data_IF_394706359577
#
_entry.id   IF_394706359577
#
_cell.length_a   1.000
_cell.length_b   1.000
_cell.length_c   1.000
_cell.angle_alpha   90.00
_cell.angle_beta   90.00
_cell.angle_gamma   90.00
#
_symmetry.space_group_name_H-M   'P 1'
#
loop_
_entity.id
_entity.type
_entity.pdbx_description
1 polymer ?
#
# COMPACT_ATOMS: atom_id res chain seq x y z
N UNK A 1 25.38 -18.71 3.12
CA UNK A 1 24.26 -19.63 3.94
C UNK A 1 23.22 -19.37 3.23
N UNK A 2 22.49 -20.32 2.47
CA UNK A 2 21.40 -20.67 2.03
C UNK A 2 20.16 -20.47 3.13
N UNK A 3 19.37 -19.92 2.68
CA UNK A 3 18.08 -19.61 3.97
C UNK A 3 17.22 -21.26 3.86
N UNK A 4 16.68 -21.63 4.76
CA UNK A 4 15.99 -22.74 4.57
C UNK A 4 14.60 -22.48 3.88
N UNK A 5 14.00 -23.87 3.58
CA UNK A 5 13.06 -23.94 3.00
C UNK A 5 11.61 -23.17 3.48
N UNK A 6 11.91 -23.26 5.13
CA UNK A 6 10.76 -22.51 6.08
C UNK A 6 11.13 -21.34 6.43
N UNK A 7 11.75 -20.88 5.96
CA UNK A 7 12.30 -19.21 6.22
C UNK A 7 11.95 -18.64 5.01
N UNK A 8 11.79 -19.37 3.96
CA UNK A 8 11.63 -19.14 2.48
C UNK A 8 9.80 -18.77 2.21
N UNK A 9 9.31 -19.32 2.84
CA UNK A 9 8.07 -19.58 3.04
C UNK A 9 7.76 -18.73 4.07
N UNK A 10 8.04 -18.76 4.89
CA UNK A 10 7.84 -17.62 5.68
C UNK A 10 7.72 -16.04 5.01
N UNK A 11 9.23 -15.70 4.51
CA UNK A 11 9.22 -14.43 4.20
C UNK A 11 8.36 -14.37 2.86
N UNK A 12 7.71 -15.44 2.03
CA UNK A 12 6.86 -15.38 1.04
C UNK A 12 5.20 -15.18 1.51
N UNK A 13 4.95 -15.71 2.95
CA UNK A 13 3.59 -15.51 3.42
C UNK A 13 3.93 -13.78 4.10
N UNK A 14 4.74 -13.27 4.56
CA UNK A 14 5.13 -12.10 4.78
C UNK A 14 4.36 -11.23 3.72
N UNK A 15 5.56 -11.24 2.75
CA UNK A 15 5.28 -10.73 1.15
C UNK A 15 4.01 -10.46 0.85
N UNK A 16 3.14 -11.48 0.46
CA UNK A 16 1.79 -12.32 0.34
C UNK A 16 0.61 -11.54 1.35
N UNK A 17 1.23 -11.39 2.74
CA UNK A 17 -0.02 -10.80 3.52
C UNK A 17 -0.05 -9.63 3.69
N UNK A 18 1.20 -8.55 3.60
CA UNK A 18 1.21 -7.31 3.03
C UNK A 18 0.61 -6.64 1.84
N UNK A 19 1.03 -7.75 0.77
CA UNK A 19 0.21 -7.49 -0.45
C UNK A 19 -1.06 -6.84 -0.20
N UNK A 20 -2.00 -8.21 -0.02
CA UNK A 20 -3.26 -8.00 0.75
C UNK A 20 -3.43 -6.93 2.13
N UNK A 21 -3.18 -7.07 2.50
CA UNK A 21 -3.64 -6.28 3.50
C UNK A 21 -3.37 -4.67 2.89
N UNK A 22 -2.54 -4.32 2.39
CA UNK A 22 -2.62 -2.68 1.59
C UNK A 22 -3.59 -2.77 0.91
N UNK A 23 -3.88 -4.36 -0.12
CA UNK A 23 -5.35 -3.90 -1.09
C UNK A 23 -6.68 -3.87 -0.22
N UNK A 24 -6.60 -4.13 1.17
CA UNK A 24 -8.20 -4.28 1.76
C UNK A 24 -8.33 -2.78 1.79
N UNK A 25 -8.12 -1.72 1.62
CA UNK A 25 -8.73 -0.72 2.40
C UNK A 25 -9.10 0.27 0.89
N UNK A 26 -8.30 -0.23 -0.35
CA UNK A 26 -8.84 -0.52 -2.26
C UNK A 26 -10.26 -0.88 -2.03
N UNK A 27 -10.51 -2.28 -1.55
CA UNK A 27 -11.68 -2.84 -1.95
C UNK A 27 -12.80 -2.69 -1.20
N UNK A 28 -12.51 -1.47 0.05
CA UNK A 28 -13.60 -1.01 1.02
C UNK A 28 -13.79 0.50 0.18
N UNK A 29 -12.62 1.24 -0.39
CA UNK A 29 -13.19 2.62 -0.63
C UNK A 29 -13.94 2.15 -2.26
N UNK A 30 -13.59 1.28 -2.85
CA UNK A 30 -13.90 1.44 -4.65
C UNK A 30 -15.75 0.07 -4.29
N UNK A 31 -15.35 -0.17 -3.63
CA UNK A 31 -16.92 -1.04 -3.02
C UNK A 31 -18.39 -0.15 -2.65
N UNK A 32 -17.83 0.94 -2.58
CA UNK A 32 -18.73 2.22 -1.82
C UNK A 32 -19.37 3.00 -3.33
N UNK A 33 -18.40 2.58 -4.54
CA UNK A 33 -18.97 3.19 -6.04
C UNK A 33 -19.96 1.58 -6.41
N UNK A 34 -20.90 1.93 -6.09
CA UNK A 34 -21.64 0.45 -6.91
C UNK A 34 -21.56 -0.11 -8.04
N UNK A 35 -21.32 0.97 -8.88
CA UNK A 35 -21.59 0.67 -10.23
C UNK A 35 -19.85 0.49 -11.06
N UNK A 36 -19.34 -0.96 -10.62
CA UNK A 36 -18.49 -1.48 -11.53
C UNK A 36 -17.06 -0.74 -11.87
N UNK A 37 -16.39 0.01 -10.99
CA UNK A 37 -14.85 0.32 -10.94
C UNK A 37 -14.24 -1.27 -11.36
N UNK A 38 -14.21 -1.86 -12.28
CA UNK A 38 -13.56 -2.73 -12.72
C UNK A 38 -12.04 -1.91 -12.80
N UNK A 39 -11.40 -1.99 -12.26
CA UNK A 39 -9.60 -1.73 -12.56
C UNK A 39 -9.20 -2.03 -13.52
N UNK A 40 -8.79 -1.54 -14.53
CA UNK A 40 -7.90 -2.35 -15.78
C UNK A 40 -6.99 -3.11 -15.08
N UNK A 41 -6.78 -4.62 -15.97
CA UNK A 41 -5.90 -5.67 -15.27
C UNK A 41 -4.60 -5.11 -14.66
N UNK A 42 -4.08 -3.71 -15.56
CA UNK A 42 -2.56 -3.45 -14.92
C UNK A 42 -3.20 -2.84 -13.58
N UNK A 43 -3.98 -1.64 -13.68
CA UNK A 43 -4.61 -0.95 -12.06
C UNK A 43 -4.66 -1.97 -10.79
N UNK A 44 -5.41 -3.30 -11.26
CA UNK A 44 -5.30 -4.46 -10.06
C UNK A 44 -3.74 -5.31 -9.87
N UNK A 45 -3.13 -5.06 -11.04
CA UNK A 45 -2.04 -5.73 -10.30
C UNK A 45 -0.81 -4.62 -9.45
N UNK A 46 -1.48 -3.44 -10.34
CA UNK A 46 -0.45 -1.86 -9.63
C UNK A 46 -0.82 -1.96 -8.04
N UNK A 47 -2.23 -2.26 -7.78
CA UNK A 47 -3.02 -1.86 -6.20
C UNK A 47 -2.02 -2.90 -5.73
N UNK A 48 -1.54 -4.31 -6.19
CA UNK A 48 -0.74 -5.18 -4.97
C UNK A 48 0.90 -4.77 -4.87
N UNK A 49 1.07 -3.81 -5.80
CA UNK A 49 2.86 -3.60 -5.81
C UNK A 49 3.31 -3.13 -3.94
N UNK A 50 2.53 -1.87 -3.60
CA UNK A 50 2.74 -1.35 -2.65
C UNK A 50 2.59 -1.94 -1.29
N UNK A 51 1.75 -3.49 -1.23
CA UNK A 51 2.09 -3.92 -0.26
C UNK A 51 2.58 -4.91 -0.74
N UNK A 52 3.56 -5.17 -1.80
CA UNK A 52 4.22 -5.94 -1.52
C UNK A 52 5.98 -5.14 -1.73
N UNK A 53 6.33 -4.28 -2.15
CA UNK A 53 6.84 -3.51 -1.72
C UNK A 53 7.33 -3.94 -0.28
N UNK A 54 6.19 -3.58 0.24
CA UNK A 54 6.12 -3.03 2.26
C UNK A 54 6.78 -4.67 2.59
N UNK A 55 6.36 -5.44 2.30
CA UNK A 55 6.00 -7.15 2.55
C UNK A 55 7.87 -7.28 2.68
N UNK A 56 8.48 -6.88 1.32
CA UNK A 56 9.70 -7.33 1.07
C UNK A 56 10.74 -6.50 2.51
N UNK A 57 10.10 -5.53 2.33
CA UNK A 57 10.91 -4.21 3.87
C UNK A 57 10.77 -5.29 4.75
N UNK A 58 9.78 -5.34 5.24
CA UNK A 58 9.15 -6.26 6.61
C UNK A 58 10.07 -7.52 6.51
N UNK A 59 10.48 -8.14 5.50
CA UNK A 59 11.09 -9.38 5.73
C UNK A 59 12.56 -9.01 5.99
N UNK A 60 13.07 -7.26 5.71
CA UNK A 60 14.54 -7.30 5.76
C UNK A 60 14.33 -6.29 7.51
N UNK A 61 13.48 -5.92 7.72
CA UNK A 61 13.41 -5.12 8.56
C UNK A 61 12.23 -5.14 10.17
N UNK A 62 12.93 -5.86 11.26
CA UNK A 62 11.93 -5.84 12.10
C UNK A 62 11.22 -4.56 12.65
N UNK A 63 11.86 -3.63 12.59
CA UNK A 63 10.88 -2.37 12.81
C UNK A 63 9.50 -2.39 12.59
N UNK A 64 9.19 -3.11 11.43
CA UNK A 64 8.39 -2.81 10.64
C UNK A 64 7.35 -3.71 11.11
N UNK A 65 5.78 -2.67 11.99
CA UNK A 65 4.90 -3.10 12.55
C UNK A 65 4.16 -3.53 11.93
N UNK A 66 2.72 -4.20 12.16
CA UNK A 66 1.35 -4.47 11.54
C UNK A 66 0.95 -3.03 11.63
N UNK A 67 0.83 -2.15 12.70
CA UNK A 67 0.21 -0.91 12.82
C UNK A 67 0.91 0.06 11.14
N UNK A 68 2.50 -0.18 11.24
CA UNK A 68 2.40 0.70 10.17
C UNK A 68 2.35 0.52 8.70
N UNK A 69 2.04 -0.83 8.81
CA UNK A 69 1.87 -1.40 7.29
C UNK A 69 0.18 -1.53 7.10
N UNK A 70 -0.52 -0.99 8.19
CA UNK A 70 -2.58 -0.55 8.12
C UNK A 70 -2.39 0.63 7.53
N UNK A 71 -1.20 1.78 8.47
CA UNK A 71 -1.46 3.13 8.59
C UNK A 71 -1.27 3.43 6.80
N UNK A 72 -0.24 2.84 6.52
CA UNK A 72 0.45 3.14 5.25
C UNK A 72 -1.22 2.60 3.98
N UNK A 73 -1.53 1.43 4.20
CA UNK A 73 -2.35 1.11 3.12
C UNK A 73 -3.67 1.89 3.12
N UNK A 74 -4.14 2.67 4.53
CA UNK A 74 -5.01 2.98 4.63
C UNK A 74 -4.74 4.95 3.84
N UNK A 75 -3.75 4.94 4.17
CA UNK A 75 -3.32 6.64 3.92
C UNK A 75 -2.78 6.26 2.62
N UNK A 76 -2.47 6.14 1.72
CA UNK A 76 -1.91 5.18 0.42
C UNK A 76 -3.04 5.46 -0.30
N UNK A 77 -4.23 4.75 -0.11
CA UNK A 77 -5.48 4.40 -1.12
C UNK A 77 -6.44 5.72 -0.82
N UNK A 78 -6.32 6.00 0.43
CA UNK A 78 -7.14 7.75 0.57
C UNK A 78 -6.14 8.33 -0.42
N UNK A 79 -5.46 8.59 0.03
CA UNK A 79 -4.77 10.08 -0.52
C UNK A 79 -4.83 9.63 -2.54
N UNK A 80 -4.62 8.41 -2.64
CA UNK A 80 -4.32 7.90 -4.35
C UNK A 80 -6.26 8.22 -4.80
N UNK A 81 -7.06 7.67 -4.07
CA UNK A 81 -8.78 8.31 -4.43
C UNK A 81 -8.75 9.75 -4.72
N UNK A 82 -8.41 10.39 -3.61
CA UNK A 82 -8.78 11.80 -3.80
C UNK A 82 -7.61 12.41 -4.70
N UNK A 83 -6.63 12.36 -5.29
CA UNK A 83 -5.44 12.75 -6.28
C UNK A 83 -6.48 12.38 -7.51
N UNK A 84 -7.10 11.31 -7.87
CA UNK A 84 -7.47 10.65 -9.09
C UNK A 84 -9.20 11.88 -8.88
N UNK A 85 -9.73 11.72 -8.18
CA UNK A 85 -10.96 12.56 -8.55
C UNK A 85 -10.44 14.04 -8.06
N UNK A 86 -9.44 14.21 -7.69
CA UNK A 86 -9.29 16.08 -7.96
C UNK A 86 -8.72 16.59 -8.86
N UNK A 87 -7.67 15.33 -9.60
CA UNK A 87 -7.09 15.85 -11.08
C UNK A 87 -7.67 15.18 -12.26
N UNK A 88 -9.53 14.76 -11.99
CA UNK A 88 -9.75 14.18 -12.95
C UNK A 88 -9.54 13.47 -13.93
N UNK A 89 -8.62 12.07 -13.09
CA UNK A 89 -8.26 11.13 -14.13
C UNK A 89 -8.76 10.17 -14.34
N UNK A 90 -9.18 9.81 -15.97
CA UNK A 90 -9.50 9.68 -17.00
C UNK A 90 -8.54 8.50 -17.77
N UNK A 91 -9.23 7.48 -18.49
CA UNK A 91 -8.87 6.14 -18.99
C UNK A 91 -7.51 6.96 -20.08
N UNK A 92 -6.83 6.62 -20.69
CA UNK A 92 -5.83 7.04 -21.29
C UNK A 92 -5.00 8.43 -20.96
N UNK A 93 -4.79 8.49 -19.00
CA UNK A 93 -3.86 8.95 -18.99
C UNK A 93 -2.83 8.36 -17.81
N UNK A 94 -2.33 7.16 -18.34
CA UNK A 94 -1.57 6.30 -17.29
C UNK A 94 -0.67 7.02 -16.63
N UNK A 95 0.46 7.80 -17.10
CA UNK A 95 1.33 8.89 -16.78
C UNK A 95 1.14 9.55 -15.51
N UNK A 96 -0.22 10.02 -15.56
CA UNK A 96 -0.65 10.93 -14.42
C UNK A 96 -1.14 9.94 -13.42
N UNK A 97 -1.96 8.78 -13.91
CA UNK A 97 -2.38 7.98 -12.90
C UNK A 97 -1.29 7.55 -12.10
N UNK A 98 -0.37 6.79 -12.71
CA UNK A 98 1.10 6.49 -11.81
C UNK A 98 1.63 7.37 -11.05
N UNK A 99 1.69 8.70 -11.29
CA UNK A 99 2.41 9.82 -11.09
C UNK A 99 1.79 9.99 -9.47
N UNK A 100 0.59 9.90 -9.56
CA UNK A 100 -0.89 10.55 -8.41
C UNK A 100 -0.66 9.28 -7.61
N UNK A 101 -0.34 8.43 -7.78
CA UNK A 101 0.04 6.37 -7.13
C UNK A 101 1.34 6.75 -6.83
N UNK A 102 2.23 7.43 -7.38
CA UNK A 102 3.38 7.37 -6.66
C UNK A 102 3.39 8.79 -5.52
N UNK A 103 2.74 9.80 -5.85
CA UNK A 103 2.86 10.89 -4.88
C UNK A 103 1.70 9.85 -3.65
N UNK A 104 0.63 9.57 -3.73
CA UNK A 104 0.06 8.65 -2.51
C UNK A 104 0.98 7.50 -1.66
N UNK A 105 1.79 6.95 -2.70
CA UNK A 105 2.75 5.97 -2.03
C UNK A 105 3.42 6.95 -1.04
N UNK A 106 4.21 7.97 -1.34
CA UNK A 106 5.20 8.73 -0.55
C UNK A 106 4.22 9.15 0.58
N UNK A 107 3.08 9.23 0.39
CA UNK A 107 2.15 10.23 1.44
C UNK A 107 1.85 8.96 2.68
N UNK A 108 1.59 8.03 2.06
CA UNK A 108 1.55 6.52 2.87
C UNK A 108 2.41 6.50 3.80
N UNK A 109 3.84 6.44 3.16
CA UNK A 109 5.05 6.12 3.77
C UNK A 109 5.24 7.12 5.05
N UNK A 110 5.36 8.60 4.77
CA UNK A 110 5.22 9.82 5.30
C UNK A 110 4.16 9.48 6.64
N UNK A 111 3.12 9.29 6.37
CA UNK A 111 1.89 8.93 7.73
C UNK A 111 2.52 7.75 8.45
N UNK A 112 2.84 6.57 7.86
CA UNK A 112 3.26 5.49 8.41
C UNK A 112 4.29 5.81 9.15
N UNK A 113 5.46 5.84 8.83
CA UNK A 113 6.73 6.61 9.74
C UNK A 113 6.62 7.66 10.70
N UNK A 114 5.60 8.82 10.82
CA UNK A 114 5.29 9.76 11.61
C UNK A 114 5.14 9.21 12.86
N UNK A 115 4.98 7.50 13.49
CA UNK A 115 5.64 7.28 15.16
C UNK A 115 7.06 7.53 15.67
N UNK A 116 8.09 7.09 14.15
CA UNK A 116 9.16 7.37 14.60
C UNK A 116 9.73 8.51 14.91
N UNK A 117 9.18 10.20 14.40
CA UNK A 117 9.70 11.01 14.86
C UNK A 117 8.99 11.72 16.12
N UNK A 118 7.75 11.38 16.41
CA UNK A 118 6.77 11.65 17.65
C UNK A 118 7.34 11.28 18.55
N UNK A 119 8.02 12.21 19.81
CA UNK A 119 8.13 11.23 20.85
C UNK A 119 7.44 10.95 21.63
N UNK A 120 7.67 9.60 22.23
CA UNK A 120 6.45 9.15 22.99
C UNK A 120 6.33 9.35 24.44
N UNK A 121 5.03 10.65 24.12
CA UNK A 121 4.72 11.16 25.47
C UNK A 121 4.61 9.87 26.32
N UNK A 122 4.94 10.06 27.56
CA UNK A 122 4.87 8.82 28.55
C UNK A 122 3.81 9.49 29.29
N UNK A 123 2.35 8.89 29.43
CA UNK A 123 1.54 9.23 30.50
C UNK A 123 1.88 8.58 31.27
#
# INVERSE_FOLDING_TARGET
MSRSRADTLEAAGIVVGCAILVALPMGALFGIYQDGFFLSWWLSLLALTPGTILGFVAVSDSRLTYTHVWRFGVTHWLTAVLLWQGLGIEDGQETLALASWGGAFVVGIVVAAASWWMPKIRK
#
